data_IF_891125637624
#
_entry.id   IF_891125637624
#
_cell.length_a   1.000
_cell.length_b   1.000
_cell.length_c   1.000
_cell.angle_alpha   90.00
_cell.angle_beta   90.00
_cell.angle_gamma   90.00
#
_symmetry.space_group_name_H-M   'P 1'
#
loop_
_entity.id
_entity.type
_entity.pdbx_description
1 polymer ?
#
# COMPACT_ATOMS: atom_id res chain seq x y z
N UNK A 1 0.85 22.74 -34.23
CA UNK A 1 -0.59 22.41 -34.04
C UNK A 1 0.36 22.02 -32.23
N UNK A 2 -0.42 22.92 -31.61
CA UNK A 2 0.80 23.23 -30.14
C UNK A 2 0.02 22.53 -29.70
N UNK A 3 0.30 21.18 -28.72
CA UNK A 3 -0.43 20.71 -28.09
C UNK A 3 -0.44 21.23 -26.46
N UNK A 4 -1.37 21.73 -25.69
CA UNK A 4 -0.94 22.22 -24.30
C UNK A 4 -0.93 21.04 -23.30
N UNK A 5 0.17 20.70 -22.98
CA UNK A 5 0.01 19.86 -22.15
C UNK A 5 -0.49 19.88 -20.44
N UNK A 6 -0.52 21.27 -20.41
CA UNK A 6 -1.07 21.65 -18.69
C UNK A 6 -1.95 20.95 -18.40
N UNK A 7 -2.49 20.21 -17.10
CA UNK A 7 -3.37 19.93 -16.66
C UNK A 7 -3.76 20.65 -15.35
N UNK A 8 -4.87 21.96 -15.69
CA UNK A 8 -5.50 21.92 -14.63
C UNK A 8 -6.55 21.78 -13.37
N UNK A 9 -6.47 20.16 -13.71
CA UNK A 9 -7.81 19.69 -13.04
C UNK A 9 -6.83 18.16 -12.86
N UNK A 10 -6.93 17.64 -11.20
CA UNK A 10 -6.47 16.32 -11.07
C UNK A 10 -6.85 14.85 -12.13
N UNK A 11 -6.03 14.36 -12.65
CA UNK A 11 -5.96 13.61 -13.31
C UNK A 11 -6.27 12.10 -13.15
N UNK A 12 -7.54 11.30 -13.42
CA UNK A 12 -8.21 10.34 -13.41
C UNK A 12 -7.46 8.96 -14.26
N UNK A 13 -7.39 8.16 -13.37
CA UNK A 13 -6.56 6.67 -14.05
C UNK A 13 -7.87 6.42 -15.67
N UNK A 14 -6.77 6.38 -16.81
CA UNK A 14 -7.64 6.22 -18.43
C UNK A 14 -8.40 4.99 -18.03
N UNK A 15 -8.71 4.48 -17.28
CA UNK A 15 -9.13 2.61 -17.26
C UNK A 15 -9.69 2.84 -15.43
N UNK A 16 -10.72 1.53 -15.47
CA UNK A 16 -11.59 1.66 -14.66
C UNK A 16 -10.87 1.01 -13.39
N UNK A 17 -10.78 1.89 -12.12
CA UNK A 17 -10.26 1.20 -10.63
C UNK A 17 -11.37 0.79 -10.38
N UNK A 18 -11.44 -0.41 -9.87
CA UNK A 18 -12.98 -0.87 -9.09
C UNK A 18 -12.24 -0.66 -7.82
N UNK A 19 -13.70 -0.23 -6.74
CA UNK A 19 -13.78 -0.02 -5.47
C UNK A 19 -13.91 -1.56 -4.87
N UNK A 20 -13.27 -2.39 -4.03
CA UNK A 20 -13.46 -3.37 -3.52
C UNK A 20 -14.68 -2.81 -2.36
N UNK A 21 -16.06 -3.33 -2.43
CA UNK A 21 -16.94 -3.05 -1.84
C UNK A 21 -16.84 -3.05 -0.10
N UNK A 22 -16.25 -4.55 0.17
CA UNK A 22 -16.34 -5.60 1.53
C UNK A 22 -14.74 -5.35 2.19
N UNK A 23 -14.55 -4.58 3.80
CA UNK A 23 -13.87 -4.75 4.05
C UNK A 23 -12.49 -5.72 4.07
N UNK A 24 -11.14 -5.89 3.87
CA UNK A 24 -10.74 -6.92 4.02
C UNK A 24 -10.21 -7.11 5.23
N UNK A 25 -9.19 -8.37 5.54
CA UNK A 25 -9.18 -8.62 7.59
C UNK A 25 -7.10 -8.49 7.10
N UNK A 26 -6.47 -7.62 8.00
CA UNK A 26 -5.25 -7.52 8.14
C UNK A 26 -4.89 -8.82 8.28
N UNK A 27 -3.68 -9.12 7.89
CA UNK A 27 -3.04 -10.31 7.78
C UNK A 27 -1.53 -10.39 8.42
N UNK A 28 -1.10 -11.22 8.75
CA UNK A 28 0.52 -12.00 9.15
C UNK A 28 1.37 -11.48 8.01
N UNK A 29 0.85 -12.14 6.54
CA UNK A 29 1.63 -11.88 5.36
C UNK A 29 0.69 -11.99 4.27
N UNK A 30 0.90 -11.04 3.53
CA UNK A 30 0.20 -11.45 1.98
C UNK A 30 0.61 -10.38 1.20
N UNK A 31 0.05 -9.91 0.03
CA UNK A 31 -0.42 -9.00 -1.15
C UNK A 31 -1.65 -8.74 -0.98
N UNK A 32 -1.91 -7.46 -1.70
CA UNK A 32 -2.68 -6.67 -2.85
C UNK A 32 -2.42 -6.58 -3.86
N UNK A 33 -2.60 -6.60 -4.81
CA UNK A 33 -1.92 -6.20 -6.08
C UNK A 33 -2.40 -4.88 -6.74
N UNK A 34 -2.06 -4.33 -6.68
CA UNK A 34 -2.76 -3.03 -7.49
C UNK A 34 -2.64 -3.09 -8.37
N UNK A 35 -1.74 -2.99 -9.68
CA UNK A 35 -1.83 -3.79 -11.15
C UNK A 35 -0.83 -4.99 -11.51
N UNK A 36 -1.18 -5.25 -12.52
CA UNK A 36 0.11 -6.44 -13.19
C UNK A 36 0.19 -6.27 -14.51
N UNK A 37 -0.19 -5.32 -14.83
CA UNK A 37 0.17 -5.05 -16.46
C UNK A 37 1.40 -4.44 -17.01
N UNK A 38 1.79 -3.81 -18.02
CA UNK A 38 2.79 -3.58 -18.65
C UNK A 38 2.53 -1.67 -17.91
N UNK A 39 4.14 -1.67 -18.73
CA UNK A 39 4.34 -0.13 -18.13
C UNK A 39 3.71 1.08 -20.07
N UNK A 40 3.26 -0.07 -21.01
CA UNK A 40 2.71 0.78 -22.11
C UNK A 40 1.04 0.69 -22.33
N UNK A 41 0.77 -0.43 -21.35
CA UNK A 41 -1.18 -0.24 -21.24
C UNK A 41 -1.98 0.38 -20.78
N UNK A 42 -2.94 1.38 -22.55
CA UNK A 42 -3.55 2.16 -21.66
C UNK A 42 -5.34 1.54 -21.01
N UNK A 43 -5.12 0.36 -20.76
CA UNK A 43 -6.34 -0.42 -20.05
C UNK A 43 -6.51 -0.97 -18.94
N UNK A 44 -4.73 -1.04 -17.88
CA UNK A 44 -4.83 -1.85 -17.25
C UNK A 44 -3.99 -0.93 -16.54
N UNK A 45 -3.73 -1.00 -14.90
CA UNK A 45 -2.86 -0.54 -14.36
C UNK A 45 -1.41 -1.27 -14.58
N UNK A 46 -0.37 -0.84 -14.06
CA UNK A 46 0.86 -1.19 -14.45
C UNK A 46 1.17 -1.98 -13.21
N UNK A 47 2.77 -3.09 -13.12
CA UNK A 47 3.14 -3.88 -12.07
C UNK A 47 3.18 -2.88 -10.95
N UNK A 48 2.43 -3.57 -9.65
CA UNK A 48 2.53 -2.89 -8.26
C UNK A 48 1.86 -3.42 -7.04
N UNK A 49 1.92 -3.90 -6.15
CA UNK A 49 1.49 -4.20 -4.72
C UNK A 49 2.19 -4.07 -4.08
N UNK A 50 1.35 -4.08 -3.00
CA UNK A 50 1.42 -3.86 -1.15
C UNK A 50 0.92 -4.93 -0.59
N UNK A 51 2.65 -5.48 -0.20
CA UNK A 51 2.84 -6.38 0.35
C UNK A 51 2.50 -6.32 2.62
N UNK A 52 1.54 -7.10 2.41
CA UNK A 52 0.74 -7.00 4.09
C UNK A 52 2.06 -7.62 4.90
N UNK A 53 2.79 -7.01 5.54
CA UNK A 53 3.58 -7.74 6.92
C UNK A 53 3.22 -7.33 8.74
N UNK A 54 2.07 -8.47 9.52
CA UNK A 54 1.90 -7.84 10.66
C UNK A 54 0.86 -6.49 10.55
N UNK A 55 0.00 -6.62 9.83
CA UNK A 55 -1.12 -5.68 9.46
C UNK A 55 -0.35 -4.21 8.82
N UNK A 56 0.81 -4.29 8.43
CA UNK A 56 1.37 -3.01 8.01
C UNK A 56 1.91 -3.07 6.70
N UNK A 57 1.99 -2.25 5.60
CA UNK A 57 1.93 -2.49 4.41
C UNK A 57 3.22 -1.79 3.84
N UNK A 58 3.80 -2.28 2.66
CA UNK A 58 5.40 -1.92 2.20
C UNK A 58 4.49 -2.05 0.88
N UNK A 59 4.87 -0.82 -0.08
CA UNK A 59 4.51 -0.98 -1.23
C UNK A 59 6.04 -1.53 -1.91
N UNK A 60 5.39 -2.64 -3.10
CA UNK A 60 6.25 -2.96 -3.94
C UNK A 60 6.27 -2.02 -5.37
N UNK A 61 7.24 -1.21 -5.87
CA UNK A 61 7.25 -0.08 -6.59
C UNK A 61 6.22 0.84 -6.85
N UNK A 62 5.77 1.63 -7.04
CA UNK A 62 4.91 3.04 -6.77
C UNK A 62 4.24 3.03 -8.25
N UNK A 63 3.34 2.56 -8.66
CA UNK A 63 2.48 2.12 -10.02
C UNK A 63 1.71 3.99 -10.11
N UNK A 64 1.46 4.42 -11.38
CA UNK A 64 0.74 5.48 -11.33
C UNK A 64 -0.92 5.67 -11.37
N UNK A 65 -1.40 6.90 -10.29
CA UNK A 65 -2.43 6.49 -10.03
C UNK A 65 -2.60 6.14 -8.40
N UNK A 66 -1.45 5.80 -7.67
CA UNK A 66 -1.43 5.33 -6.93
C UNK A 66 -2.78 5.74 -5.91
N UNK A 67 -2.77 7.11 -5.19
CA UNK A 67 -3.93 7.58 -4.75
C UNK A 67 -5.26 6.88 -5.03
N UNK A 68 -5.61 6.27 -6.27
CA UNK A 68 -6.45 5.77 -6.18
C UNK A 68 -6.92 4.66 -6.47
N UNK A 69 -6.03 3.44 -6.39
CA UNK A 69 -5.35 2.19 -6.11
C UNK A 69 -5.76 1.65 -4.85
N UNK A 70 -4.96 2.43 -4.14
CA UNK A 70 -4.49 2.52 -2.80
C UNK A 70 -6.51 2.29 -2.05
N UNK A 71 -7.20 3.84 -2.60
CA UNK A 71 -8.72 4.09 -2.10
C UNK A 71 -9.17 2.79 -2.57
N UNK A 72 -9.27 2.49 -4.00
CA UNK A 72 -9.85 1.08 -4.25
C UNK A 72 -9.72 -0.07 -3.18
N UNK A 73 -8.68 -0.07 -2.87
CA UNK A 73 -8.21 -1.33 -2.34
C UNK A 73 -8.85 -1.21 -0.31
N UNK A 74 -9.25 0.29 0.23
CA UNK A 74 -9.25 0.60 1.38
C UNK A 74 -8.26 0.39 2.21
N UNK A 75 -6.54 0.54 1.48
CA UNK A 75 -5.43 1.18 2.21
C UNK A 75 -5.14 2.42 2.28
N UNK A 76 -5.29 2.99 3.42
CA UNK A 76 -5.08 4.31 3.99
C UNK A 76 -3.29 5.04 3.56
N UNK A 77 -3.36 5.96 3.59
CA UNK A 77 -1.84 6.20 3.05
C UNK A 77 -1.03 5.85 4.42
N UNK A 78 -1.86 6.78 5.68
CA UNK A 78 -1.08 6.43 7.13
C UNK A 78 -1.01 4.43 7.05
N UNK A 79 -1.32 3.78 6.42
CA UNK A 79 -0.79 2.43 6.61
C UNK A 79 0.21 1.69 5.90
N UNK A 80 0.82 2.81 4.81
CA UNK A 80 1.95 2.91 4.15
C UNK A 80 3.19 2.93 5.05
N UNK A 81 4.28 2.33 5.54
CA UNK A 81 5.35 2.95 6.48
C UNK A 81 6.47 2.46 5.19
N UNK A 82 6.57 1.73 3.99
CA UNK A 82 7.61 1.66 3.10
C UNK A 82 7.50 1.36 1.68
N UNK A 83 8.28 1.69 1.19
CA UNK A 83 8.16 1.14 -0.18
C UNK A 83 9.65 0.57 -0.48
N UNK A 84 9.71 -0.89 -1.52
CA UNK A 84 10.71 -1.41 -1.60
C UNK A 84 10.43 -0.69 -3.04
N UNK A 85 11.48 -0.52 -3.65
CA UNK A 85 11.65 0.14 -5.00
C UNK A 85 12.45 -0.57 -5.88
N UNK A 86 12.33 -1.32 -6.73
CA UNK A 86 12.56 -2.62 -7.53
C UNK A 86 13.57 -1.77 -9.03
N UNK A 87 13.11 -0.85 -9.38
CA UNK A 87 13.51 0.09 -10.18
C UNK A 87 13.09 1.32 -10.56
N UNK A 88 13.71 2.17 -11.87
CA UNK A 88 13.15 3.97 -11.89
C UNK A 88 12.43 4.07 -13.19
N UNK A 89 11.87 3.23 -13.95
CA UNK A 89 10.90 3.16 -14.84
C UNK A 89 10.04 3.45 -14.36
N UNK A 90 8.96 4.51 -15.12
CA UNK A 90 7.75 5.43 -14.86
C UNK A 90 6.81 4.96 -14.49
N UNK A 91 6.12 3.60 -15.15
CA UNK A 91 5.40 2.57 -14.34
C UNK A 91 5.79 1.55 -13.02
N UNK A 92 6.42 1.89 -12.51
CA UNK A 92 7.34 1.49 -11.32
C UNK A 92 7.88 2.20 -10.01
N UNK A 93 7.96 3.52 -10.85
CA UNK A 93 8.36 4.90 -9.62
C UNK A 93 7.97 6.26 -10.12
N UNK A 94 6.32 6.12 -9.61
CA UNK A 94 5.76 7.17 -9.87
C UNK A 94 5.33 7.71 -8.36
N UNK A 95 6.22 8.56 -7.67
CA UNK A 95 6.62 8.66 -6.16
C UNK A 95 5.88 10.08 -6.05
N UNK A 96 5.10 10.93 -6.91
CA UNK A 96 4.81 12.27 -6.54
C UNK A 96 3.45 12.11 -5.48
N UNK A 97 2.64 11.70 -5.71
CA UNK A 97 1.75 11.23 -4.76
C UNK A 97 2.15 10.99 -3.23
N UNK A 98 2.92 10.02 -3.18
CA UNK A 98 3.68 9.68 -2.01
C UNK A 98 4.27 11.07 -1.10
N UNK A 99 4.81 12.13 -1.78
CA UNK A 99 5.21 13.12 -1.29
C UNK A 99 4.62 13.73 -0.37
N UNK A 100 3.19 13.98 -1.07
CA UNK A 100 2.50 14.51 -0.27
C UNK A 100 1.65 14.06 0.98
N UNK A 101 2.94 13.52 1.66
CA UNK A 101 2.32 12.73 2.84
C UNK A 101 3.22 13.43 4.19
N UNK A 102 2.36 13.66 4.94
CA UNK A 102 3.09 14.43 6.06
C UNK A 102 4.07 14.18 6.79
N UNK A 103 4.83 12.76 6.64
CA UNK A 103 5.54 11.85 7.13
C UNK A 103 7.02 11.47 5.89
N UNK A 104 8.05 11.71 6.19
CA UNK A 104 8.93 10.89 5.34
C UNK A 104 8.29 9.16 5.83
N UNK A 105 8.70 8.91 4.46
CA UNK A 105 8.50 7.41 3.89
C UNK A 105 9.66 6.61 3.95
N UNK A 106 10.03 5.38 4.33
CA UNK A 106 11.11 4.57 4.73
C UNK A 106 10.95 3.81 2.92
N UNK A 107 12.06 4.22 2.43
CA UNK A 107 12.33 3.56 1.23
C UNK A 107 13.89 2.49 1.00
N UNK A 108 13.24 1.08 0.84
CA UNK A 108 14.29 0.16 0.57
C UNK A 108 14.37 -0.16 -0.41
N UNK A 109 15.71 0.01 -0.90
CA UNK A 109 16.32 -0.10 -2.38
C UNK A 109 18.18 -0.04 -2.61
N UNK A 110 18.39 -0.48 -3.77
CA UNK A 110 20.31 -0.10 -3.20
C UNK A 110 20.61 1.61 -3.81
N UNK A 111 22.15 1.61 -3.17
CA UNK A 111 22.92 3.09 -3.10
C UNK A 111 21.82 3.59 -4.52
N UNK A 112 22.39 2.99 -5.50
CA UNK A 112 22.33 3.25 -6.87
C UNK A 112 21.22 3.53 -7.48
N UNK A 113 19.84 2.93 -7.18
CA UNK A 113 18.37 3.29 -7.84
C UNK A 113 18.18 3.85 -6.90
N UNK A 114 18.64 4.86 -5.78
CA UNK A 114 18.65 5.49 -4.77
C UNK A 114 18.46 6.85 -5.65
N UNK A 115 19.66 6.95 -5.62
CA UNK A 115 20.30 8.14 -6.67
C UNK A 115 19.44 8.46 -7.68
N UNK A 116 19.44 7.24 -8.74
CA UNK A 116 18.72 7.37 -9.98
C UNK A 116 17.16 7.87 -9.84
N UNK A 117 16.33 7.80 -8.65
CA UNK A 117 15.01 8.33 -8.17
C UNK A 117 15.52 9.73 -7.61
N UNK A 118 16.25 9.79 -7.07
CA UNK A 118 16.42 11.04 -6.36
C UNK A 118 16.58 12.23 -7.80
N UNK A 119 17.98 11.93 -8.63
CA UNK A 119 17.79 12.30 -9.38
C UNK A 119 16.67 12.65 -10.77
N UNK A 120 15.94 11.40 -10.95
CA UNK A 120 14.73 11.47 -11.90
C UNK A 120 13.63 12.38 -11.77
N UNK A 121 13.15 12.45 -9.63
CA UNK A 121 12.36 13.36 -8.77
C UNK A 121 13.04 14.62 -9.27
N UNK A 122 14.27 15.32 -9.23
CA UNK A 122 14.66 16.58 -9.27
C UNK A 122 14.45 16.97 -10.20
N UNK A 123 15.14 15.97 -11.16
CA UNK A 123 14.34 16.73 -12.75
C UNK A 123 12.85 16.99 -13.29
N UNK A 124 12.14 16.18 -12.60
CA UNK A 124 10.65 16.33 -12.62
C UNK A 124 10.20 17.26 -11.99
N UNK A 125 10.59 17.65 -10.64
CA UNK A 125 9.70 18.24 -9.91
C UNK A 125 10.69 19.79 -9.76
N UNK A 126 11.51 19.95 -10.82
CA UNK A 126 12.62 21.48 -10.67
C UNK A 126 13.00 21.46 -9.20
N UNK A 127 13.21 20.45 -8.21
CA UNK A 127 13.36 20.84 -6.97
C UNK A 127 15.12 20.14 -6.60
N UNK A 128 16.03 20.69 -5.94
CA UNK A 128 17.11 20.24 -5.61
C UNK A 128 17.19 18.91 -4.70
N UNK A 129 17.74 17.95 -4.81
CA UNK A 129 17.96 16.51 -4.93
C UNK A 129 17.98 16.51 -2.98
N UNK A 130 19.06 17.11 -2.60
CA UNK A 130 19.05 17.52 -0.77
C UNK A 130 17.45 17.79 0.14
N UNK A 131 16.85 18.57 -1.07
CA UNK A 131 15.60 19.01 -0.19
C UNK A 131 14.81 17.40 -0.44
N UNK A 132 14.58 16.94 -1.61
CA UNK A 132 13.68 15.54 -1.92
C UNK A 132 14.08 14.94 -1.23
N UNK A 133 15.35 14.39 -0.68
CA UNK A 133 16.02 13.38 0.25
C UNK A 133 15.13 13.25 1.39
N UNK A 134 14.87 14.83 2.34
CA UNK A 134 14.44 14.76 3.18
C UNK A 134 12.89 13.76 3.53
N UNK A 135 12.14 13.44 2.46
CA UNK A 135 10.75 12.95 2.45
C UNK A 135 11.36 11.47 2.53
N UNK A 136 12.16 11.20 2.48
CA UNK A 136 12.82 9.73 2.58
C UNK A 136 13.55 9.12 3.87
N UNK A 137 13.15 8.41 4.45
CA UNK A 137 13.69 7.64 4.72
C UNK A 137 15.21 6.38 4.56
N UNK A 138 15.86 7.11 3.90
CA UNK A 138 16.43 5.84 3.34
C UNK A 138 17.38 4.87 3.57
N UNK A 139 16.75 3.34 3.38
CA UNK A 139 17.05 1.82 4.00
C UNK A 139 18.11 1.30 2.71
N UNK A 140 19.26 1.40 3.10
CA UNK A 140 20.35 0.94 2.01
C UNK A 140 20.22 -0.62 2.38
N UNK A 141 19.83 -1.22 0.63
CA UNK A 141 19.65 -2.94 0.73
C UNK A 141 21.15 -3.20 -0.49
N UNK A 142 21.39 -4.58 -0.39
CA UNK A 142 23.07 -4.96 -0.83
C UNK A 142 22.30 -6.35 -1.42
N UNK A 143 22.53 -6.49 -2.67
CA UNK A 143 21.98 -7.47 -3.58
C UNK A 143 22.98 -9.15 -2.83
N UNK A 144 22.43 -10.16 -2.32
CA UNK A 144 22.70 -11.30 -1.62
C UNK A 144 23.02 -11.17 -0.64
N UNK A 145 22.30 -9.54 0.25
CA UNK A 145 22.75 -9.62 1.66
C UNK A 145 21.42 -9.32 2.34
N UNK A 146 20.88 -10.58 3.32
CA UNK A 146 19.47 -9.92 3.96
C UNK A 146 19.47 -9.00 4.91
N UNK A 147 18.83 -8.18 4.63
CA UNK A 147 18.13 -6.70 5.76
C UNK A 147 16.99 -7.61 6.55
N UNK A 148 16.80 -7.47 8.02
CA UNK A 148 16.06 -7.53 8.60
C UNK A 148 14.99 -6.24 8.84
N UNK A 149 13.56 -6.32 7.61
CA UNK A 149 12.95 -5.17 7.95
C UNK A 149 11.71 -5.53 8.73
N UNK A 150 11.71 -4.92 10.58
CA UNK A 150 10.87 -5.57 11.36
C UNK A 150 9.91 -6.48 11.30
N UNK A 151 11.02 -7.60 11.07
CA UNK A 151 10.60 -8.99 11.19
C UNK A 151 10.41 -9.52 10.22
N UNK A 152 10.56 -8.71 8.38
CA UNK A 152 10.49 -9.06 7.20
C UNK A 152 11.82 -9.25 6.86
N UNK A 153 12.44 -10.33 6.66
CA UNK A 153 13.99 -10.52 6.07
C UNK A 153 13.50 -10.00 4.39
N UNK A 154 15.03 -9.07 3.93
CA UNK A 154 14.55 -8.83 2.55
C UNK A 154 16.14 -9.33 2.05
N UNK A 155 15.86 -10.13 1.37
CA UNK A 155 17.42 -10.90 0.47
C UNK A 155 17.02 -9.77 -1.59
N UNK A 156 17.44 -8.82 -1.21
CA UNK A 156 17.52 -8.36 -2.93
C UNK A 156 18.38 -8.97 -3.70
N UNK A 157 18.26 -8.60 -4.98
CA UNK A 157 19.01 -9.76 -5.99
C UNK A 157 19.07 -8.76 -7.30
N UNK A 158 20.22 -8.63 -8.09
CA UNK A 158 20.24 -7.73 -9.53
C UNK A 158 19.00 -8.90 -10.16
N UNK A 159 18.43 -8.48 -11.21
CA UNK A 159 17.49 -9.00 -12.32
C UNK A 159 18.39 -8.45 -13.53
N UNK A 160 18.08 -8.77 -14.84
CA UNK A 160 18.31 -8.96 -15.56
C UNK A 160 17.45 -8.07 -16.71
N UNK A 161 18.11 -6.47 -16.62
CA UNK A 161 17.26 -5.49 -17.82
C UNK A 161 17.45 -3.91 -17.91
N UNK A 162 17.51 -3.26 -18.73
CA UNK A 162 17.72 -1.74 -18.69
C UNK A 162 18.80 -1.63 -18.42
N UNK A 163 17.83 -1.37 -17.19
CA UNK A 163 18.74 -0.09 -15.91
C UNK A 163 18.94 -1.29 -14.52
N UNK A 164 19.86 -0.49 -13.91
CA UNK A 164 19.82 -1.58 -12.71
C UNK A 164 18.19 -1.85 -11.92
N UNK A 165 18.00 -2.94 -11.67
CA UNK A 165 16.82 -3.74 -11.46
C UNK A 165 16.86 -4.66 -10.34
N UNK A 166 16.20 -4.67 -9.22
CA UNK A 166 16.36 -5.33 -8.57
C UNK A 166 15.03 -6.55 -7.80
N UNK A 167 15.14 -7.50 -8.37
CA UNK A 167 14.51 -8.49 -7.33
C UNK A 167 14.30 -8.38 -6.10
N UNK A 168 13.88 -9.64 -5.31
CA UNK A 168 13.48 -9.71 -3.91
C UNK A 168 13.21 -10.85 -3.44
N UNK A 169 13.81 -11.47 -2.34
CA UNK A 169 13.01 -12.86 -1.22
C UNK A 169 12.75 -11.91 -0.17
N UNK A 170 11.22 -12.14 -0.22
CA UNK A 170 10.82 -11.02 1.20
C UNK A 170 10.46 -12.49 1.78
N UNK A 171 10.88 -12.72 3.09
CA UNK A 171 10.64 -14.05 4.25
C UNK A 171 10.54 -13.76 5.69
N UNK A 172 9.56 -14.43 5.63
CA UNK A 172 9.12 -14.41 7.53
C UNK A 172 9.10 -15.53 8.23
N UNK A 173 9.41 -15.67 9.07
CA UNK A 173 8.76 -17.16 10.08
C UNK A 173 8.10 -16.75 11.36
N UNK A 174 7.25 -17.43 10.96
CA UNK A 174 5.87 -17.69 12.49
C UNK A 174 5.66 -18.77 12.90
N UNK A 175 5.67 -19.05 14.53
CA UNK A 175 5.15 -20.58 14.92
C UNK A 175 6.25 -21.92 14.55
N UNK A 176 7.25 -21.43 14.12
CA UNK A 176 8.35 -22.15 13.20
C UNK A 176 7.97 -22.45 12.08
N UNK A 177 7.23 -22.01 11.29
CA UNK A 177 6.92 -22.36 10.03
C UNK A 177 7.00 -20.96 9.11
N UNK A 178 8.50 -21.33 8.06
CA UNK A 178 8.82 -20.55 7.19
C UNK A 178 7.84 -19.97 6.06
N UNK A 179 8.13 -18.55 5.62
CA UNK A 179 7.05 -18.29 4.48
C UNK A 179 7.79 -17.47 3.81
N UNK A 180 8.13 -17.62 2.23
CA UNK A 180 8.97 -17.29 1.13
C UNK A 180 7.72 -17.01 0.51
N UNK A 181 7.78 -15.49 -0.34
CA UNK A 181 7.49 -14.70 -1.52
C UNK A 181 8.69 -14.25 -2.23
N UNK A 182 8.80 -14.86 -3.72
CA UNK A 182 9.83 -14.24 -4.86
C UNK A 182 9.27 -13.06 -5.74
N UNK A 183 9.92 -12.30 -5.70
CA UNK A 183 9.37 -11.18 -6.48
C UNK A 183 10.75 -11.14 -7.47
N UNK A 184 10.59 -11.53 -8.74
CA UNK A 184 11.62 -11.24 -9.93
C UNK A 184 11.73 -9.87 -10.37
N UNK A 185 11.29 -9.01 -9.98
CA UNK A 185 10.91 -7.72 -10.68
C UNK A 185 11.01 -8.11 -12.21
N UNK A 186 10.89 -6.63 -13.20
CA UNK A 186 11.22 -6.77 -14.35
C UNK A 186 12.67 -7.59 -14.72
N UNK A 187 12.36 -8.71 -15.51
CA UNK A 187 13.59 -9.71 -15.96
C UNK A 187 13.67 -10.04 -17.33
N UNK A 188 14.34 -10.32 -17.91
CA UNK A 188 14.45 -11.20 -19.72
C UNK A 188 14.33 -12.33 -19.16
N UNK A 189 13.82 -12.78 -20.00
CA UNK A 189 13.48 -14.63 -20.03
C UNK A 189 14.64 -15.22 -19.96
N UNK A 190 14.95 -16.59 -19.93
CA UNK A 190 15.66 -17.41 -19.58
C UNK A 190 16.74 -17.55 -20.59
N UNK A 191 15.77 -17.87 -21.80
CA UNK A 191 16.35 -18.35 -23.17
C UNK A 191 17.04 -17.25 -23.35
N UNK A 192 16.62 -15.95 -23.30
CA UNK A 192 17.75 -14.92 -23.81
C UNK A 192 18.56 -14.66 -23.40
N UNK A 193 18.49 -14.59 -21.97
CA UNK A 193 20.01 -15.47 -20.57
C UNK A 193 20.99 -16.37 -20.92
N UNK A 194 20.45 -17.08 -21.90
CA UNK A 194 21.17 -18.57 -21.87
C UNK A 194 22.13 -17.77 -23.31
N UNK A 195 21.50 -17.16 -23.97
CA UNK A 195 21.88 -15.89 -25.51
C UNK A 195 22.72 -15.15 -25.27
N UNK A 196 22.57 -14.45 -24.42
CA UNK A 196 23.57 -13.59 -23.78
C UNK A 196 24.77 -14.49 -23.19
N UNK A 197 24.04 -15.57 -22.67
CA UNK A 197 25.84 -16.42 -21.78
C UNK A 197 26.41 -17.29 -23.10
N UNK A 198 25.85 -17.77 -23.84
CA UNK A 198 26.57 -18.25 -24.86
C UNK A 198 27.35 -17.31 -25.98
N UNK A 199 27.07 -15.77 -26.02
CA UNK A 199 28.10 -14.85 -26.29
C UNK A 199 28.92 -14.29 -25.73
N UNK A 200 29.04 -14.38 -24.63
CA UNK A 200 30.11 -14.11 -23.75
C UNK A 200 29.10 -13.16 -23.13
N UNK A 201 28.39 -12.24 -22.50
CA UNK A 201 27.79 -10.86 -22.13
C UNK A 201 27.71 -11.22 -20.69
N UNK A 202 27.44 -12.49 -20.45
CA UNK A 202 27.09 -12.51 -19.27
C UNK A 202 28.15 -14.22 -18.41
N UNK A 203 28.76 -14.27 -17.64
CA UNK A 203 29.05 -15.62 -17.33
C UNK A 203 27.60 -16.28 -16.58
N UNK A 204 28.35 -18.11 -16.57
CA UNK A 204 27.16 -18.94 -16.08
C UNK A 204 26.76 -18.81 -14.30
N UNK A 205 27.87 -18.27 -14.02
CA UNK A 205 26.92 -17.59 -12.92
C UNK A 205 25.90 -16.99 -12.77
N UNK A 206 25.70 -15.87 -13.28
CA UNK A 206 25.10 -14.45 -13.97
C UNK A 206 23.76 -15.55 -13.88
N UNK A 207 23.79 -16.25 -15.27
CA UNK A 207 22.63 -16.94 -15.60
C UNK A 207 22.04 -17.77 -14.49
N UNK A 208 22.53 -18.90 -13.60
CA UNK A 208 22.48 -19.54 -12.70
C UNK A 208 21.70 -19.11 -11.73
N UNK A 209 22.21 -17.45 -11.41
CA UNK A 209 21.59 -16.83 -10.00
C UNK A 209 20.27 -16.26 -10.37
N UNK A 210 19.88 -15.78 -11.93
CA UNK A 210 18.41 -15.59 -12.17
C UNK A 210 17.76 -16.49 -12.16
N UNK A 211 17.99 -18.09 -13.11
CA UNK A 211 17.24 -19.10 -13.64
C UNK A 211 16.87 -19.31 -12.24
N UNK A 212 17.72 -19.56 -10.87
CA UNK A 212 17.76 -20.07 -9.45
C UNK A 212 16.12 -19.60 -8.72
N UNK A 213 16.12 -18.31 -9.28
CA UNK A 213 14.84 -17.67 -9.01
C UNK A 213 13.11 -18.39 -9.19
N UNK A 214 13.17 -19.04 -10.33
CA UNK A 214 12.27 -20.06 -10.88
C UNK A 214 12.42 -21.57 -10.12
N UNK A 215 13.42 -21.83 -9.43
CA UNK A 215 13.76 -23.37 -8.81
C UNK A 215 13.96 -23.58 -7.35
N UNK A 216 13.65 -22.81 -7.05
CA UNK A 216 13.42 -22.89 -5.39
C UNK A 216 12.21 -22.27 -5.23
N UNK A 217 11.91 -23.36 -3.75
CA UNK A 217 10.60 -23.57 -3.03
C UNK A 217 10.09 -22.18 -2.45
N UNK A 218 8.62 -21.75 -2.85
CA UNK A 218 7.92 -20.52 -2.15
C UNK A 218 6.62 -20.78 -2.12
N UNK A 219 6.19 -20.48 -0.95
CA UNK A 219 4.52 -19.65 -0.96
C UNK A 219 4.34 -18.87 -2.29
N UNK A 220 4.39 -18.20 -2.84
CA UNK A 220 4.51 -17.82 -3.94
C UNK A 220 5.73 -17.21 -4.57
N UNK A 221 5.50 -17.33 -6.02
CA UNK A 221 6.43 -16.55 -6.91
C UNK A 221 5.85 -15.40 -7.90
N UNK A 222 5.94 -14.41 -7.68
CA UNK A 222 5.55 -13.22 -8.18
C UNK A 222 6.82 -13.09 -9.54
N UNK A 223 6.15 -13.21 -10.50
CA UNK A 223 7.23 -13.64 -11.86
C UNK A 223 6.75 -12.09 -12.84
N UNK A 224 7.89 -11.70 -13.62
CA UNK A 224 7.56 -11.06 -14.62
C UNK A 224 6.85 -12.11 -15.95
N UNK A 225 6.24 -12.04 -16.54
CA UNK A 225 5.37 -12.97 -17.52
C UNK A 225 5.43 -12.41 -18.44
N UNK A 226 6.22 -11.03 -19.21
CA UNK A 226 6.68 -10.92 -20.91
C UNK A 226 5.30 -10.49 -21.29
N UNK A 227 5.91 -9.19 -21.29
CA UNK A 227 5.52 -8.18 -23.22
C UNK A 227 6.65 -6.88 -23.02
N UNK A 228 7.30 -7.07 -24.32
CA UNK A 228 8.00 -6.54 -24.62
C UNK A 228 9.50 -7.32 -24.97
N UNK A 229 10.79 -6.73 -25.25
CA UNK A 229 11.87 -7.12 -25.87
C UNK A 229 13.26 -7.42 -24.72
N UNK A 230 12.48 -6.41 -23.49
CA UNK A 230 13.84 -7.08 -22.00
C UNK A 230 12.84 -7.75 -21.12
N UNK A 231 11.62 -8.39 -21.55
CA UNK A 231 11.05 -9.30 -20.15
C UNK A 231 10.94 -10.66 -20.45
N UNK A 232 9.90 -10.75 -19.21
CA UNK A 232 10.21 -12.53 -18.86
C UNK A 232 9.42 -13.26 -20.05
N UNK A 233 9.38 -14.73 -19.68
CA UNK A 233 8.34 -15.62 -20.46
C UNK A 233 8.13 -16.68 -19.26
N UNK A 234 6.38 -16.85 -19.46
CA UNK A 234 5.67 -17.82 -18.51
C UNK A 234 6.20 -18.95 -18.37
N UNK A 235 6.63 -19.42 -19.24
CA UNK A 235 7.46 -20.61 -19.55
C UNK A 235 8.67 -21.18 -18.66
N UNK A 236 9.01 -20.13 -18.42
CA UNK A 236 10.18 -20.19 -17.48
C UNK A 236 9.91 -20.34 -16.43
N UNK A 237 8.97 -20.19 -15.32
CA UNK A 237 8.39 -20.97 -14.38
C UNK A 237 7.44 -22.23 -14.34
N UNK A 238 7.24 -22.70 -15.11
CA UNK A 238 6.19 -24.46 -15.81
C UNK A 238 7.26 -24.88 -14.86
N UNK A 239 8.49 -25.52 -14.33
CA UNK A 239 8.74 -26.57 -13.46
C UNK A 239 9.15 -25.87 -12.57
N UNK A 240 8.65 -24.75 -11.97
CA UNK A 240 8.74 -24.03 -10.39
C UNK A 240 8.12 -25.16 -9.37
N UNK A 241 8.86 -25.05 -8.38
CA UNK A 241 7.91 -25.91 -7.45
C UNK A 241 7.36 -25.03 -6.47
N UNK A 242 7.49 -23.81 -7.06
CA UNK A 242 6.50 -22.82 -5.95
C UNK A 242 4.71 -23.08 -6.04
N UNK A 243 4.53 -23.03 -4.63
CA UNK A 243 2.87 -23.44 -4.12
C UNK A 243 1.90 -22.67 -5.47
N UNK A 244 2.14 -21.25 -5.49
CA UNK A 244 1.76 -20.31 -6.24
C UNK A 244 2.51 -19.38 -7.29
N UNK A 245 1.87 -19.21 -8.28
CA UNK A 245 2.56 -19.07 -9.55
C UNK A 245 1.53 -17.69 -10.12
N UNK A 246 2.10 -16.47 -9.87
CA UNK A 246 1.51 -15.31 -10.33
C UNK A 246 2.55 -14.13 -11.00
N UNK A 247 1.72 -14.38 -12.23
CA UNK A 247 2.31 -13.27 -13.51
C UNK A 247 2.18 -11.53 -13.34
N UNK A 248 3.15 -11.05 -13.60
CA UNK A 248 3.06 -9.61 -13.47
C UNK A 248 3.56 -9.12 -14.53
N UNK A 249 3.29 -7.96 -15.13
CA UNK A 249 3.51 -7.13 -16.44
C UNK A 249 3.41 -8.06 -17.83
N UNK A 250 2.24 -8.09 -17.98
CA UNK A 250 1.43 -8.50 -18.71
C UNK A 250 0.08 -8.22 -19.08
N UNK A 251 -0.45 -7.42 -19.85
CA UNK A 251 -2.38 -7.65 -20.36
C UNK A 251 -2.96 -8.69 -20.11
N UNK A 252 -2.21 -9.99 -20.64
CA UNK A 252 -3.11 -11.23 -20.93
C UNK A 252 -2.12 -11.96 -20.94
N UNK A 253 -2.60 -13.61 -19.88
CA UNK A 253 -1.60 -14.80 -20.01
C UNK A 253 -2.47 -15.69 -21.41
N UNK A 254 -1.25 -15.92 -22.46
CA UNK A 254 -1.97 -16.79 -23.32
C UNK A 254 -2.73 -18.28 -22.58
N UNK A 255 -3.77 -18.67 -23.48
CA UNK A 255 -4.53 -19.93 -23.35
C UNK A 255 -3.66 -21.28 -22.27
N UNK A 256 -2.74 -21.04 -23.06
CA UNK A 256 -1.89 -22.38 -22.65
C UNK A 256 -1.56 -22.38 -21.09
N UNK A 257 -1.30 -21.29 -20.65
CA UNK A 257 -1.16 -20.77 -18.85
C UNK A 257 -1.99 -20.18 -18.09
N UNK A 258 -2.92 -20.30 -19.17
CA UNK A 258 -4.33 -19.66 -18.03
C UNK A 258 -4.70 -21.61 -16.93
N UNK A 259 -4.58 -22.15 -17.59
CA UNK A 259 -5.02 -23.14 -16.81
C UNK A 259 -4.12 -23.90 -15.65
N UNK A 260 -2.54 -23.46 -15.36
CA UNK A 260 -1.96 -24.25 -14.47
C UNK A 260 -1.18 -22.32 -13.50
N UNK A 261 -1.53 -21.27 -14.10
CA UNK A 261 -1.05 -19.88 -13.22
C UNK A 261 -2.07 -18.73 -13.36
N UNK A 262 -1.84 -17.98 -12.45
CA UNK A 262 -2.91 -16.79 -12.71
C UNK A 262 -2.02 -15.47 -12.81
N UNK A 263 -2.55 -14.63 -13.23
CA UNK A 263 -2.13 -13.06 -13.33
C UNK A 263 -2.48 -12.38 -11.94
N UNK A 264 -1.60 -11.32 -11.86
CA UNK A 264 -1.84 -10.45 -10.92
C UNK A 264 -2.95 -9.26 -11.76
N UNK A 265 -4.09 -9.21 -11.00
CA UNK A 265 -5.03 -8.19 -11.76
C UNK A 265 -5.43 -7.29 -10.41
N UNK A 266 -5.83 -5.64 -10.74
CA UNK A 266 -5.72 -4.73 -9.94
C UNK A 266 -7.38 -5.49 -8.80
N UNK A 267 -7.04 -5.27 -7.61
CA UNK A 267 -8.05 -5.84 -6.20
C UNK A 267 -7.86 -7.56 -6.14
N UNK A 268 -6.91 -8.24 -6.85
CA UNK A 268 -6.52 -9.73 -6.43
C UNK A 268 -5.34 -9.69 -5.24
N UNK A 269 -6.03 -10.56 -4.47
CA UNK A 269 -5.19 -10.78 -3.42
C UNK A 269 -4.77 -11.89 -2.72
N UNK A 270 -3.22 -12.37 -2.17
CA UNK A 270 -2.96 -13.21 -2.09
C UNK A 270 -2.61 -13.90 -0.23
N UNK A 271 -3.05 -14.33 0.16
CA UNK A 271 -3.08 -14.54 1.66
C UNK A 271 -2.21 -15.47 1.47
N UNK A 272 -1.44 -15.47 2.94
CA UNK A 272 -0.11 -16.68 2.92
C UNK A 272 -0.10 -17.07 3.86
N UNK A 273 -0.03 -16.10 5.09
CA UNK A 273 -0.02 -16.60 6.72
C UNK A 273 -1.46 -15.92 7.22
N UNK A 274 -2.24 -16.71 7.66
CA UNK A 274 -2.97 -15.92 9.04
C UNK A 274 -2.35 -15.55 9.95
N UNK A 275 -2.71 -14.83 11.15
CA UNK A 275 -2.17 -14.58 12.54
C UNK A 275 -3.26 -14.52 13.38
N UNK A 276 -3.00 -14.94 14.28
CA UNK A 276 -3.98 -14.98 15.61
C UNK A 276 -4.05 -13.36 16.49
N UNK A 277 -2.84 -12.76 15.42
CA UNK A 277 -2.84 -10.98 16.42
C UNK A 277 -3.96 -10.31 15.89
N UNK A 278 -4.60 -9.79 16.85
CA UNK A 278 -5.74 -8.86 16.47
C UNK A 278 -5.04 -7.23 16.07
N UNK A 279 -4.77 -7.64 14.52
CA UNK A 279 -4.45 -5.98 14.31
C UNK A 279 -5.14 -4.56 14.30
N UNK A 280 -6.46 -4.77 14.48
CA UNK A 280 -7.25 -3.42 14.58
C UNK A 280 -7.06 -3.10 16.10
N UNK A 281 -6.96 -4.12 17.00
CA UNK A 281 -6.46 -3.38 18.42
C UNK A 281 -5.12 -2.52 18.69
N UNK A 282 -3.91 -3.21 17.91
CA UNK A 282 -3.31 -2.63 17.38
C UNK A 282 -3.09 -1.63 16.94
N UNK A 283 -3.74 -1.33 15.67
CA UNK A 283 -3.61 0.03 15.19
C UNK A 283 -4.45 1.36 16.07
N UNK A 284 -5.22 0.70 16.81
CA UNK A 284 -6.10 1.75 17.29
C UNK A 284 -5.41 2.19 18.46
N UNK A 285 -4.32 1.49 19.55
CA UNK A 285 -3.23 2.02 20.33
C UNK A 285 -2.72 2.78 19.54
N UNK A 286 -2.38 2.71 18.35
CA UNK A 286 -0.83 3.48 17.25
C UNK A 286 -1.49 4.47 17.25
N UNK A 287 -2.50 4.90 16.80
CA UNK A 287 -3.48 5.69 16.49
C UNK A 287 -3.62 6.54 17.09
N UNK A 288 -4.09 6.18 18.30
CA UNK A 288 -4.24 7.07 19.65
C UNK A 288 -3.22 7.34 20.09
N UNK A 289 -1.88 7.27 20.11
CA UNK A 289 -1.04 7.54 20.63
C UNK A 289 0.07 9.09 19.57
N UNK A 290 -0.34 8.21 18.06
CA UNK A 290 -0.14 9.76 16.93
C UNK A 290 -0.95 10.40 17.15
N UNK A 291 -2.33 10.74 17.24
CA UNK A 291 -3.19 11.87 17.59
C UNK A 291 -3.42 12.20 18.56
N UNK A 292 -2.79 12.00 19.98
CA UNK A 292 -2.71 12.37 21.12
C UNK A 292 -1.24 11.87 21.48
N UNK A 293 -0.25 12.97 21.16
CA UNK A 293 1.11 12.81 21.61
C UNK A 293 1.10 12.62 23.53
N UNK A 294 1.81 12.09 23.92
CA UNK A 294 1.91 11.66 25.29
C UNK A 294 0.84 11.48 25.95
N UNK A 295 -0.14 10.67 25.54
CA UNK A 295 -1.35 10.12 26.01
C UNK A 295 -1.18 8.97 27.26
N UNK A 296 -1.17 9.38 28.44
CA UNK A 296 -0.98 8.24 29.61
C UNK A 296 -1.65 6.97 29.46
N UNK A 297 -0.54 5.71 29.36
CA UNK A 297 -1.55 4.55 29.11
C UNK A 297 -2.40 4.12 29.75
N UNK A 298 -2.83 4.50 31.02
CA UNK A 298 -4.01 4.59 31.60
C UNK A 298 -5.34 4.78 30.77
N UNK A 299 -5.06 6.06 30.08
CA UNK A 299 -6.66 6.22 29.06
C UNK A 299 -6.70 5.47 28.24
N UNK A 300 -5.36 4.77 27.33
CA UNK A 300 -5.95 3.45 26.42
C UNK A 300 -6.36 2.75 27.28
N UNK A 301 -5.69 2.03 27.96
CA UNK A 301 -6.78 1.26 28.82
C UNK A 301 -8.28 1.34 28.99
N UNK A 302 -8.35 2.61 29.59
CA UNK A 302 -10.07 3.19 29.75
C UNK A 302 -10.64 3.21 28.39
N UNK A 303 -9.95 3.93 27.19
CA UNK A 303 -10.88 3.80 25.44
C UNK A 303 -11.39 2.38 25.65
N UNK A 304 -9.97 1.37 25.32
CA UNK A 304 -10.24 0.11 25.31
C UNK A 304 -11.09 -0.42 25.94
N UNK A 305 -11.64 -0.21 26.87
CA UNK A 305 -11.96 -1.29 28.03
C UNK A 305 -13.70 -2.37 27.31
N UNK A 306 -13.94 -1.02 26.44
CA UNK A 306 -15.60 -0.96 25.89
C UNK A 306 -15.36 -1.14 24.15
N UNK A 307 -14.44 -1.28 23.49
CA UNK A 307 -14.03 -1.00 22.28
C UNK A 307 -14.89 -1.64 21.58
N UNK A 308 -15.15 -1.53 20.21
CA UNK A 308 -15.96 -2.64 19.61
C UNK A 308 -15.44 -1.96 17.94
N UNK A 309 -14.92 -3.16 17.26
CA UNK A 309 -14.70 -3.02 15.67
C UNK A 309 -15.94 -2.78 15.16
N UNK A 310 -16.06 -2.57 14.42
CA UNK A 310 -17.21 -1.89 13.09
C UNK A 310 -16.43 -2.06 11.58
N UNK A 311 -17.11 -3.11 10.57
CA UNK A 311 -16.97 -2.77 9.38
C UNK A 311 -18.16 -2.46 9.05
N UNK A 312 -17.96 -1.43 7.53
CA UNK A 312 -18.47 -0.67 6.38
C UNK A 312 -17.93 -1.24 5.11
N UNK A 313 -19.06 -1.75 4.05
CA UNK A 313 -18.69 -1.52 2.69
C UNK A 313 -18.95 -0.01 2.57
N UNK A 314 -17.91 -0.31 1.09
CA UNK A 314 -18.14 1.23 0.05
C UNK A 314 -19.65 1.66 0.02
N UNK A 315 -19.78 2.73 0.46
CA UNK A 315 -21.12 3.36 0.23
C UNK A 315 -21.96 3.82 1.47
N UNK A 316 -21.47 2.41 2.50
CA UNK A 316 -21.93 2.48 3.72
C UNK A 316 -22.00 3.89 4.33
N UNK A 317 -23.66 4.38 4.76
CA UNK A 317 -23.34 5.65 6.01
C UNK A 317 -22.89 5.28 6.96
N UNK A 318 -21.88 5.72 7.84
CA UNK A 318 -21.23 5.35 8.97
C UNK A 318 -21.98 5.83 9.57
N UNK A 319 -22.16 7.15 10.07
CA UNK A 319 -22.98 8.21 10.72
C UNK A 319 -23.93 9.27 10.17
N UNK A 320 -24.87 9.27 10.32
CA UNK A 320 -26.02 10.43 10.24
C UNK A 320 -25.92 11.60 10.53
N UNK A 321 -26.54 12.55 9.45
CA UNK A 321 -26.50 13.93 9.87
C UNK A 321 -27.66 14.04 10.83
N UNK A 322 -27.84 14.82 11.91
CA UNK A 322 -29.20 15.43 12.72
C UNK A 322 -29.59 14.18 13.66
N UNK A 323 -29.33 12.74 13.96
CA UNK A 323 -29.42 11.98 14.80
C UNK A 323 -28.70 12.11 15.96
N UNK A 324 -29.30 11.77 17.16
CA UNK A 324 -28.56 11.86 18.19
C UNK A 324 -27.49 10.89 18.22
N UNK A 325 -26.58 10.74 18.94
CA UNK A 325 -25.35 10.05 19.39
C UNK A 325 -25.94 8.64 19.89
N UNK A 326 -25.28 7.43 19.56
CA UNK A 326 -25.89 6.41 20.28
C UNK A 326 -24.87 6.30 21.29
N UNK A 327 -23.75 7.25 21.68
CA UNK A 327 -22.90 7.04 22.72
C UNK A 327 -21.45 6.38 22.22
N UNK A 328 -21.26 6.65 21.04
CA UNK A 328 -20.20 6.32 20.84
C UNK A 328 -19.30 7.27 19.58
N UNK A 329 -18.07 7.21 19.94
CA UNK A 329 -16.92 7.89 18.83
C UNK A 329 -16.08 7.06 18.09
N UNK A 330 -15.52 7.31 16.56
CA UNK A 330 -15.04 6.28 16.07
C UNK A 330 -13.77 6.54 15.64
N UNK A 331 -12.67 5.77 15.40
CA UNK A 331 -11.49 6.03 14.98
C UNK A 331 -11.67 5.45 13.75
N UNK A 332 -11.15 5.85 12.75
CA UNK A 332 -10.49 5.15 11.43
C UNK A 332 -9.63 4.29 11.45
N UNK A 333 -9.69 2.69 11.33
CA UNK A 333 -8.44 2.05 11.04
C UNK A 333 -8.39 1.79 9.34
N UNK A 334 -8.96 1.51 8.71
CA UNK A 334 -8.29 0.64 7.48
C UNK A 334 -9.48 1.91 6.19
N UNK A 335 -9.26 2.24 5.23
CA UNK A 335 -9.47 3.09 4.54
C UNK A 335 -10.00 4.74 4.70
N UNK A 336 -11.30 4.77 3.42
CA UNK A 336 -11.60 6.53 3.67
C UNK A 336 -12.90 6.63 3.78
N UNK A 337 -13.67 7.54 4.04
CA UNK A 337 -14.75 8.23 4.63
C UNK A 337 -14.62 9.48 3.59
N UNK A 338 -15.81 10.08 3.51
CA UNK A 338 -16.44 11.40 3.16
C UNK A 338 -17.09 12.23 4.07
N UNK A 339 -16.97 12.65 4.92
CA UNK A 339 -17.63 14.09 5.89
C UNK A 339 -18.98 14.65 4.78
N UNK A 340 -19.87 14.87 4.68
CA UNK A 340 -21.34 15.67 3.78
C UNK A 340 -21.86 15.80 4.81
N UNK A 341 -22.60 17.13 4.16
CA UNK A 341 -23.62 18.35 5.04
C UNK A 341 -24.78 18.18 4.36
N UNK A 342 -26.27 17.79 4.25
CA UNK A 342 -26.96 18.06 3.38
C UNK A 342 -28.23 19.30 3.47
N UNK A 343 -28.27 20.24 3.05
CA UNK A 343 -29.11 21.85 3.39
C UNK A 343 -30.26 21.27 3.38
N UNK A 344 -31.01 20.20 2.42
CA UNK A 344 -32.24 19.88 2.50
C UNK A 344 -32.34 19.89 0.59
N UNK A 345 -31.85 20.44 -0.25
CA UNK A 345 -31.64 19.87 -1.89
C UNK A 345 -30.40 19.34 -2.13
N UNK A 346 -29.11 19.69 -1.61
CA UNK A 346 -27.94 19.42 -2.36
C UNK A 346 -27.08 18.81 -1.18
N UNK A 347 -26.16 17.42 -1.55
CA UNK A 347 -25.23 16.96 -0.84
C UNK A 347 -23.71 17.84 -0.74
N UNK A 348 -23.40 18.37 -0.03
CA UNK A 348 -22.56 19.41 0.16
C UNK A 348 -21.20 18.47 0.44
N UNK A 349 -20.02 18.50 0.15
CA UNK A 349 -18.57 17.47 0.43
C UNK A 349 -18.02 18.50 1.45
N UNK A 350 -17.56 18.58 2.76
CA UNK A 350 -16.94 18.91 3.17
C UNK A 350 -15.62 18.68 3.47
N UNK A 351 -15.58 17.05 3.56
CA UNK A 351 -14.07 16.77 4.41
C UNK A 351 -13.86 14.86 3.52
N UNK A 352 -12.56 14.77 3.33
CA UNK A 352 -12.11 13.58 3.39
C UNK A 352 -11.59 13.07 4.85
N UNK A 353 -11.74 11.67 5.12
CA UNK A 353 -11.36 11.28 6.40
C UNK A 353 -10.80 10.22 6.02
N UNK A 354 -9.59 9.36 6.63
CA UNK A 354 -8.78 8.59 6.40
C UNK A 354 -8.40 7.86 7.52
N UNK A 355 -7.73 6.25 7.34
CA UNK A 355 -6.96 5.76 8.77
C UNK A 355 -5.99 6.99 9.59
N UNK A 356 -6.56 6.55 11.08
CA UNK A 356 -5.87 7.48 12.29
C UNK A 356 -6.85 8.67 12.42
N UNK A 357 -7.64 8.83 11.76
CA UNK A 357 -8.53 10.54 12.13
C UNK A 357 -9.73 9.61 12.71
N UNK A 358 -10.29 10.75 13.64
CA UNK A 358 -11.73 10.70 14.56
C UNK A 358 -12.42 11.40 13.82
N UNK A 359 -13.87 10.29 13.75
CA UNK A 359 -15.09 10.58 13.24
C UNK A 359 -16.80 10.58 14.65
N UNK A 360 -17.19 11.67 14.52
CA UNK A 360 -18.23 12.11 15.16
C UNK A 360 -18.02 12.53 16.65
N UNK A 361 -17.07 12.63 16.75
CA UNK A 361 -17.04 13.36 18.26
C UNK A 361 -16.51 14.39 18.46
N UNK A 362 -17.13 15.26 17.78
CA UNK A 362 -18.35 16.69 17.63
C UNK A 362 -19.72 16.70 18.61
N UNK A 363 -20.09 15.78 18.45
CA UNK A 363 -21.17 15.26 19.16
C UNK A 363 -20.98 15.69 20.62
N UNK A 364 -19.69 15.65 20.46
CA UNK A 364 -19.05 15.53 22.60
C UNK A 364 -18.70 17.19 22.82
N UNK A 365 -18.13 17.44 21.57
CA UNK A 365 -17.40 18.92 21.98
C UNK A 365 -18.66 20.10 22.01
N UNK A 366 -19.53 19.69 20.88
CA UNK A 366 -21.13 21.04 20.97
C UNK A 366 -21.73 20.66 22.32
N UNK A 367 -21.50 19.66 22.45
CA UNK A 367 -22.24 19.41 24.18
C UNK A 367 -24.14 19.38 23.71
N UNK A 368 -24.07 19.02 21.75
CA UNK A 368 -25.63 19.02 21.67
C UNK A 368 -25.88 17.89 21.62
N UNK A 369 -25.27 16.77 21.22
CA UNK A 369 -24.86 15.21 21.67
C UNK A 369 -26.15 15.17 19.73
N UNK A 370 -26.14 15.71 18.86
CA UNK A 370 -26.19 15.65 17.83
C UNK A 370 -25.26 15.67 16.85
N UNK A 371 -25.64 14.64 15.87
CA UNK A 371 -24.24 14.25 14.73
C UNK A 371 -24.63 15.59 13.39
N UNK A 372 -23.17 16.22 13.23
CA UNK A 372 -23.47 17.44 12.35
C UNK A 372 -23.40 17.88 11.18
N UNK A 373 -23.14 16.52 10.65
CA UNK A 373 -22.89 15.96 9.57
C UNK A 373 -23.00 14.21 9.25
N UNK A 374 -23.00 14.46 7.93
CA UNK A 374 -22.93 12.74 8.03
C UNK A 374 -21.74 11.90 7.45
N UNK A 375 -20.99 11.07 8.09
CA UNK A 375 -20.16 10.27 7.61
C UNK A 375 -20.09 8.90 6.47
N UNK A 376 -19.93 9.18 5.42
CA UNK A 376 -20.06 8.05 4.32
C UNK A 376 -18.56 7.36 3.68
N UNK A 377 -18.53 5.96 3.78
CA UNK A 377 -17.93 5.33 3.57
C UNK A 377 -17.84 5.54 1.87
N UNK A 378 -16.49 5.78 1.64
CA UNK A 378 -15.98 6.38 0.02
C UNK A 378 -15.16 5.04 0.02
N UNK A 379 -14.19 3.83 0.39
CA UNK A 379 -13.81 2.92 0.29
C UNK A 379 -14.40 1.96 1.49
N UNK A 380 -14.18 0.54 1.45
CA UNK A 380 -14.40 0.07 2.58
C UNK A 380 -13.87 0.57 3.54
N UNK A 381 -14.32 0.36 4.69
CA UNK A 381 -13.82 0.90 5.53
C UNK A 381 -13.85 -0.10 7.27
N UNK A 382 -13.02 0.24 8.16
CA UNK A 382 -13.00 -0.87 9.36
C UNK A 382 -12.75 0.38 10.05
N UNK A 383 -13.74 0.66 11.54
CA UNK A 383 -13.45 1.43 12.47
C UNK A 383 -13.23 0.72 13.94
N UNK A 384 -13.00 1.60 15.03
CA UNK A 384 -13.42 1.06 16.01
C UNK A 384 -13.80 2.10 17.01
N UNK A 385 -14.97 1.68 17.55
CA UNK A 385 -15.99 2.49 18.17
C UNK A 385 -15.35 2.74 19.83
N UNK A 386 -15.39 3.68 20.34
CA UNK A 386 -15.32 4.23 21.23
C UNK A 386 -16.29 4.57 22.37
N UNK A 387 -16.41 4.30 23.65
CA UNK A 387 -18.00 5.23 24.40
C UNK A 387 -17.22 6.48 24.52
N UNK A 388 -18.40 7.08 24.39
CA UNK A 388 -18.26 8.69 24.18
C UNK A 388 -18.46 9.47 25.48
N UNK A 389 -18.65 9.04 26.74
CA UNK A 389 -18.79 8.76 28.18
C UNK A 389 -16.68 8.99 28.56
N UNK A 390 -16.22 7.90 27.96
CA UNK A 390 -15.03 7.59 28.36
C UNK A 390 -14.16 8.52 27.28
N UNK A 391 -14.57 9.10 26.17
CA UNK A 391 -13.35 9.99 25.49
C UNK A 391 -13.87 10.97 25.68
N UNK A 392 -15.09 11.34 26.74
CA UNK A 392 -15.17 12.74 27.20
C UNK A 392 -14.30 13.01 27.94
N UNK A 393 -14.26 12.41 29.27
CA UNK A 393 -13.38 12.06 30.46
C UNK A 393 -12.05 12.74 30.17
N UNK A 394 -11.48 11.38 29.00
CA UNK A 394 -9.94 12.07 28.64
C UNK A 394 -9.99 13.13 28.05
N UNK A 395 -10.90 13.75 27.20
CA UNK A 395 -10.98 15.31 26.72
C UNK A 395 -10.43 15.85 27.64
N UNK A 396 -11.48 16.18 28.93
CA UNK A 396 -11.77 17.27 29.68
C UNK A 396 -10.57 16.83 30.81
N UNK A 397 -9.98 15.83 30.98
CA UNK A 397 -9.00 15.61 32.27
C UNK A 397 -7.39 16.16 31.23
N UNK A 398 -6.95 15.52 29.87
CA UNK A 398 -6.10 16.06 29.41
C UNK A 398 -6.21 17.24 28.77
N UNK A 399 -7.11 18.02 28.73
CA UNK A 399 -7.59 19.40 28.17
C UNK A 399 -7.27 19.37 26.61
N UNK A 400 -7.67 18.57 25.74
CA UNK A 400 -7.65 18.50 24.48
C UNK A 400 -8.67 19.43 23.82
N UNK A 401 -9.50 19.84 24.39
CA UNK A 401 -10.70 20.15 23.55
C UNK A 401 -10.39 21.37 22.36
N UNK A 402 -9.36 22.48 22.98
CA UNK A 402 -9.12 23.25 21.54
C UNK A 402 -8.13 22.81 20.90
N UNK A 403 -7.27 21.72 21.09
CA UNK A 403 -6.85 20.88 19.89
C UNK A 403 -7.94 20.13 19.12
N UNK A 404 -8.58 19.80 19.58
CA UNK A 404 -9.71 19.06 18.51
C UNK A 404 -10.78 20.35 17.57
N UNK A 405 -11.00 21.43 18.66
CA UNK A 405 -11.53 22.53 17.93
C UNK A 405 -10.90 22.91 16.86
N UNK A 406 -9.57 23.24 16.78
CA UNK A 406 -8.52 23.90 15.93
C UNK A 406 -8.54 22.99 14.67
N UNK A 407 -8.57 22.00 14.54
CA UNK A 407 -8.88 20.69 13.30
C UNK A 407 -9.83 21.39 12.24
N UNK A 408 -11.27 21.85 12.65
CA UNK A 408 -12.14 22.03 12.05
C UNK A 408 -12.53 22.97 11.69
N UNK A 409 -11.26 24.39 12.12
CA UNK A 409 -11.06 25.53 11.62
C UNK A 409 -10.16 25.68 10.06
N UNK A 410 -9.68 24.40 9.90
CA UNK A 410 -9.27 24.77 8.53
C UNK A 410 -9.81 24.30 7.49
#
# INVERSE_FOLDING_TARGET
KIIDLTLDQEQSPPYPVNTDLTPGTLIKLGLEVLGGSTGFSATQASSGFALCHNGNYMLVDAIPYMNAHLRARGIARNQIHSIFLSHIHDDHCNLLSLLQYSRPINLLTTPLIYRMMLRKLSLTMDHPEDSLQEYFNFIPLEPGRETNFFGLRITPFYSSHSIPTIGAYFETTHSGKNSRIIFTSDTQALADLKRLQRNGVINQERYQQIAELYRQPAQLLLADGGEGLIHGNPNDASDSPAERIVFLHLDSLSEKFQAHFSTASSGKRFNLLHGETDYNLTHTIEFLLEYFPGMPPIWISNLLANQRVMKFNAGDIIIREGIRSEGYVYMILTGYAQVVHHDGERRQFLAQMEAGELIGEMSIITGHGQRNASVVALSPVTVTAFAESSFRDFILHQQCEAQLKSLWQK
#
